data_IF_759021766087
#
_entry.id   IF_759021766087
#
_cell.length_a   1.000
_cell.length_b   1.000
_cell.length_c   1.000
_cell.angle_alpha   90.00
_cell.angle_beta   90.00
_cell.angle_gamma   90.00
#
_symmetry.space_group_name_H-M   'P 1'
#
loop_
_entity.id
_entity.type
_entity.pdbx_description
1 polymer ?
#
# COMPACT_ATOMS: atom_id res chain seq x y z
N UNK A 1 2.84 11.64 -22.57
CA UNK A 1 1.71 10.45 -22.67
C UNK A 1 0.66 10.39 -24.35
N UNK A 2 2.02 9.68 -24.91
CA UNK A 2 1.62 10.10 -26.47
C UNK A 2 0.34 8.93 -26.89
N UNK A 3 -0.83 9.59 -27.73
CA UNK A 3 -1.95 9.15 -27.51
C UNK A 3 -2.23 7.71 -28.17
N UNK A 4 -2.08 6.39 -26.81
CA UNK A 4 -2.21 5.47 -26.84
C UNK A 4 -4.18 5.21 -27.79
N UNK A 5 -3.38 4.46 -28.03
CA UNK A 5 -4.73 3.83 -29.22
C UNK A 5 -5.84 3.14 -28.60
N UNK A 6 -6.80 3.21 -29.07
CA UNK A 6 -8.25 2.02 -28.25
C UNK A 6 -8.30 1.10 -28.14
N UNK A 7 -7.10 0.38 -28.29
CA UNK A 7 -6.56 -1.33 -28.35
C UNK A 7 -5.68 -1.27 -27.22
N UNK A 8 -4.64 -0.25 -27.23
CA UNK A 8 -3.55 -0.10 -26.19
C UNK A 8 -4.39 0.87 -24.99
N UNK A 9 -5.54 1.45 -25.40
CA UNK A 9 -5.84 2.12 -23.43
C UNK A 9 -6.72 0.88 -22.97
N UNK A 10 -6.95 -0.22 -23.94
CA UNK A 10 -7.60 -1.46 -23.32
C UNK A 10 -6.85 -2.11 -22.47
N UNK A 11 -5.85 -2.29 -23.57
CA UNK A 11 -4.74 -3.24 -22.77
C UNK A 11 -4.19 -2.85 -21.73
N UNK A 12 -3.77 -1.76 -21.33
CA UNK A 12 -3.50 -0.93 -20.66
C UNK A 12 -4.23 -0.83 -19.06
N UNK A 13 -5.45 -0.72 -19.37
CA UNK A 13 -6.43 -0.81 -18.33
C UNK A 13 -6.64 -2.29 -17.82
N UNK A 14 -6.87 -3.29 -18.44
CA UNK A 14 -6.23 -4.96 -18.31
C UNK A 14 -5.07 -5.23 -17.40
N UNK A 15 -4.01 -4.31 -17.62
CA UNK A 15 -2.64 -4.62 -16.88
C UNK A 15 -2.75 -4.02 -15.89
N UNK A 16 -3.37 -2.55 -15.66
CA UNK A 16 -3.51 -2.20 -14.34
C UNK A 16 -4.35 -2.76 -13.58
N UNK A 17 -5.38 -3.22 -13.90
CA UNK A 17 -6.74 -4.02 -12.69
C UNK A 17 -5.44 -5.25 -12.29
N UNK A 18 -5.01 -6.09 -13.22
CA UNK A 18 -4.30 -6.87 -12.79
C UNK A 18 -3.27 -6.57 -11.53
N UNK A 19 -2.71 -5.94 -12.09
CA UNK A 19 -1.58 -4.96 -10.88
C UNK A 19 -2.10 -4.76 -9.61
N UNK A 20 -3.27 -3.86 -9.85
CA UNK A 20 -3.84 -3.55 -8.37
C UNK A 20 -4.18 -4.79 -7.63
N UNK A 21 -4.78 -6.15 -8.09
CA UNK A 21 -4.98 -7.40 -7.36
C UNK A 21 -3.68 -7.65 -6.84
N UNK A 22 -2.55 -7.93 -7.32
CA UNK A 22 -1.28 -8.33 -7.38
C UNK A 22 -0.67 -7.44 -6.10
N UNK A 23 -0.84 -6.02 -6.28
CA UNK A 23 -0.31 -4.95 -5.43
C UNK A 23 -1.26 -5.19 -3.99
N UNK A 24 -2.15 -5.53 -3.73
CA UNK A 24 -3.08 -5.78 -2.93
C UNK A 24 -2.63 -7.12 -2.58
N UNK A 25 -1.90 -8.05 -2.44
CA UNK A 25 -2.13 -9.52 -2.66
C UNK A 25 -0.37 -9.21 -1.58
N UNK A 26 0.12 -8.51 -2.28
CA UNK A 26 1.67 -7.92 -1.50
C UNK A 26 1.44 -7.60 -0.38
N UNK A 27 0.34 -6.31 -0.24
CA UNK A 27 0.35 -5.97 1.00
C UNK A 27 -0.29 -6.67 2.04
N UNK A 28 -1.21 -7.55 1.55
CA UNK A 28 -1.98 -8.55 2.68
C UNK A 28 -0.68 -9.01 3.31
N UNK A 29 -0.14 -9.93 2.29
CA UNK A 29 1.27 -10.77 2.79
C UNK A 29 1.67 -10.14 4.22
N UNK A 30 2.53 -8.65 3.59
CA UNK A 30 3.54 -8.22 4.42
C UNK A 30 2.63 -7.65 5.53
N UNK A 31 1.75 -7.43 5.42
CA UNK A 31 1.07 -6.71 7.01
C UNK A 31 0.58 -8.13 7.39
N UNK A 32 0.00 -8.97 7.14
CA UNK A 32 0.08 -10.61 7.77
C UNK A 32 1.72 -11.08 8.78
N UNK A 33 2.77 -11.37 7.93
CA UNK A 33 4.30 -10.90 8.36
C UNK A 33 4.40 -10.26 9.24
N UNK A 34 3.82 -8.69 9.13
CA UNK A 34 3.95 -8.08 10.63
C UNK A 34 3.50 -7.77 11.36
N UNK A 35 2.13 -8.15 11.57
CA UNK A 35 1.44 -8.20 12.62
C UNK A 35 2.01 -9.56 13.53
N UNK A 36 1.86 -10.77 12.61
CA UNK A 36 2.71 -11.98 13.40
C UNK A 36 3.98 -12.08 14.13
N UNK A 37 5.20 -11.15 13.81
CA UNK A 37 6.47 -10.38 14.40
C UNK A 37 5.70 -9.88 15.42
N UNK A 38 4.76 -8.74 15.28
CA UNK A 38 5.16 -7.53 16.01
C UNK A 38 4.34 -8.21 17.07
N UNK A 39 3.34 -9.13 17.16
CA UNK A 39 2.19 -9.51 18.65
C UNK A 39 2.52 -10.53 19.08
N UNK A 40 2.74 -12.03 17.98
CA UNK A 40 2.89 -13.36 18.43
C UNK A 40 3.97 -13.63 18.86
N UNK A 41 4.20 -13.61 20.25
CA UNK A 41 5.08 -14.22 20.97
C UNK A 41 5.59 -14.88 22.02
N UNK A 42 4.05 -15.40 22.26
CA UNK A 42 3.69 -17.14 23.09
C UNK A 42 3.64 -18.23 22.03
N UNK A 43 4.53 -19.04 22.24
CA UNK A 43 4.67 -20.02 21.44
C UNK A 43 3.91 -21.23 22.52
N UNK A 44 3.68 -21.35 23.44
CA UNK A 44 3.47 -22.52 24.22
C UNK A 44 1.64 -23.01 24.04
N UNK A 45 0.88 -22.47 23.12
CA UNK A 45 -0.02 -23.18 22.36
C UNK A 45 -0.60 -22.80 21.19
N UNK A 46 -1.44 -23.49 20.71
CA UNK A 46 -1.54 -23.54 18.92
C UNK A 46 -2.66 -22.37 18.63
N UNK A 47 -3.68 -22.09 19.77
CA UNK A 47 -4.68 -20.45 19.82
C UNK A 47 -3.80 -19.47 20.01
N UNK A 48 -3.88 -18.07 19.87
CA UNK A 48 -3.86 -16.90 20.08
C UNK A 48 -4.49 -17.20 21.47
N UNK A 49 -3.49 -15.86 22.30
CA UNK A 49 -4.03 -15.87 23.69
C UNK A 49 -4.91 -14.26 23.53
N UNK A 50 -6.08 -13.90 24.41
CA UNK A 50 -6.92 -12.60 23.73
C UNK A 50 -5.55 -11.32 23.90
N UNK A 51 -4.12 -11.38 24.58
CA UNK A 51 -3.70 -10.48 24.20
C UNK A 51 -3.15 -10.15 23.17
N UNK A 52 -2.42 -10.80 22.06
CA UNK A 52 -1.94 -11.26 21.13
C UNK A 52 -3.37 -10.81 20.02
N UNK A 53 -4.64 -11.61 20.08
CA UNK A 53 -5.70 -11.35 19.55
C UNK A 53 -6.22 -9.46 19.28
N UNK A 54 -5.98 -9.07 20.65
CA UNK A 54 -5.63 -7.57 20.97
C UNK A 54 -4.81 -6.81 20.07
N UNK A 55 -3.75 -7.11 20.26
CA UNK A 55 -2.61 -6.59 19.30
C UNK A 55 -2.78 -6.61 18.20
N UNK A 56 -3.21 -7.70 17.32
CA UNK A 56 -2.95 -8.19 16.11
C UNK A 56 -4.31 -6.80 15.55
N UNK A 57 -5.66 -7.23 16.15
CA UNK A 57 -6.70 -5.59 15.40
C UNK A 57 -6.40 -4.46 15.49
N UNK A 58 -5.15 -4.09 16.57
CA UNK A 58 -4.84 -2.74 16.96
C UNK A 58 -3.49 -2.56 15.67
N UNK A 59 -2.74 -3.75 15.37
CA UNK A 59 -1.64 -3.67 14.60
C UNK A 59 -1.68 -3.47 13.18
N UNK A 60 -2.95 -4.20 12.68
CA UNK A 60 -4.33 -4.14 11.49
C UNK A 60 -5.02 -2.67 11.41
N UNK A 61 -5.26 -2.61 12.11
CA UNK A 61 -5.97 -1.10 12.10
C UNK A 61 -5.46 0.36 12.20
N UNK A 62 -3.98 0.07 12.91
CA UNK A 62 -2.63 1.03 12.87
C UNK A 62 -2.55 1.25 11.65
N UNK A 63 -2.02 -0.19 10.70
CA UNK A 63 -0.81 -0.36 9.41
C UNK A 63 -1.72 0.47 8.40
N UNK A 64 -3.41 -0.14 8.69
CA UNK A 64 -4.09 0.59 7.09
C UNK A 64 -4.26 2.08 7.24
N UNK A 65 -4.28 2.58 8.67
CA UNK A 65 -4.67 4.08 9.05
C UNK A 65 -3.61 4.91 8.50
N UNK A 66 -2.38 4.05 9.02
CA UNK A 66 -0.87 4.95 8.43
C UNK A 66 -0.56 4.52 7.08
N UNK A 67 -0.88 3.41 5.91
CA UNK A 67 -1.20 3.48 5.11
C UNK A 67 -1.54 4.71 4.22
N UNK A 68 -2.92 4.67 4.20
CA UNK A 68 -3.91 5.67 3.94
C UNK A 68 -3.63 7.18 4.28
N UNK A 69 -2.90 7.41 5.43
CA UNK A 69 -2.32 8.94 5.61
C UNK A 69 -1.03 9.02 4.75
N UNK A 70 -0.07 8.15 5.14
CA UNK A 70 1.05 7.96 4.07
C UNK A 70 0.70 8.44 2.25
N UNK A 71 -0.44 7.71 1.97
CA UNK A 71 -0.71 7.91 0.88
C UNK A 71 -1.31 9.17 0.29
N UNK A 72 -1.89 9.61 1.00
CA UNK A 72 -2.30 10.98 0.67
C UNK A 72 -1.00 12.04 1.26
N UNK A 73 -0.49 11.79 2.23
CA UNK A 73 1.33 12.98 1.95
C UNK A 73 1.63 12.58 0.76
N UNK A 74 2.46 11.52 0.36
CA UNK A 74 2.77 10.86 -0.94
C UNK A 74 2.42 11.88 -2.09
N UNK A 75 0.78 11.62 -2.05
CA UNK A 75 0.60 12.26 -3.49
C UNK A 75 0.37 13.91 -3.49
N UNK A 76 0.42 14.54 -2.55
CA UNK A 76 0.62 15.79 -2.06
C UNK A 76 2.13 16.56 -2.45
N UNK A 77 3.15 15.73 -1.74
CA UNK A 77 4.56 15.97 -2.40
C UNK A 77 4.81 15.52 -3.80
N UNK A 78 4.05 14.14 -4.30
CA UNK A 78 4.43 14.03 -5.94
C UNK A 78 3.83 15.35 -6.38
N UNK A 79 2.65 16.01 -6.00
CA UNK A 79 1.93 16.89 -7.21
C UNK A 79 3.09 18.13 -6.71
N UNK A 80 3.24 18.57 -5.86
CA UNK A 80 4.46 19.68 -5.42
C UNK A 80 5.66 19.53 -6.35
N UNK A 81 6.48 18.05 -6.46
CA UNK A 81 7.29 17.41 -7.31
C UNK A 81 7.23 17.72 -9.01
N UNK A 82 6.28 17.62 -9.37
CA UNK A 82 5.87 17.61 -10.30
C UNK A 82 5.32 19.52 -10.68
N UNK A 83 5.02 20.39 -10.07
CA UNK A 83 4.86 21.70 -10.23
C UNK A 83 6.30 22.68 -10.33
N UNK A 84 7.49 22.07 -9.41
CA UNK A 84 8.93 22.07 -9.23
C UNK A 84 9.68 22.06 -10.47
N UNK A 85 9.27 20.74 -10.91
CA UNK A 85 9.79 20.30 -12.24
C UNK A 85 9.60 21.05 -13.10
N UNK A 86 8.75 21.38 -13.39
CA UNK A 86 8.28 22.63 -14.46
C UNK A 86 8.75 24.32 -14.47
N UNK A 87 9.07 24.48 -13.06
CA UNK A 87 9.63 25.88 -13.00
C UNK A 87 11.48 26.03 -13.19
N UNK A 88 11.74 24.55 -13.42
CA UNK A 88 13.09 24.40 -13.74
C UNK A 88 13.71 24.15 -15.28
N UNK A 89 12.74 24.72 -15.97
CA UNK A 89 13.13 24.00 -17.41
C UNK A 89 12.77 25.56 -18.27
N UNK A 90 12.36 26.48 -17.44
CA UNK A 90 12.52 27.81 -18.02
C UNK A 90 13.87 29.04 -17.83
N UNK A 91 14.81 28.83 -17.45
CA UNK A 91 15.89 29.31 -17.40
C UNK A 91 17.01 29.14 -18.35
#
# INVERSE_FOLDING_TARGET
MDSLNAAEQRELQTRIERKQMKDFMNMYSNLVQRCFNDCVSDFTSKSLSGKEEGCVMRCVDKFLKSSERLGERFQEQNAQMQQQGSMGLGR
#
